data_IF_346447629533
#
_entry.id   IF_346447629533
#
_cell.length_a   1.000
_cell.length_b   1.000
_cell.length_c   1.000
_cell.angle_alpha   90.00
_cell.angle_beta   90.00
_cell.angle_gamma   90.00
#
_symmetry.space_group_name_H-M   'P 1'
#
loop_
_entity.id
_entity.type
_entity.pdbx_description
1 polymer ?
#
# COMPACT_ATOMS: atom_id res chain seq x y z
N UNK A 1 -5.70 -19.94 33.01
CA UNK A 1 -4.04 -19.45 32.58
C UNK A 1 -3.44 -20.28 32.01
N UNK A 2 -3.57 -20.85 30.63
CA UNK A 2 -3.60 -21.77 30.02
C UNK A 2 -2.17 -21.52 29.09
N UNK A 3 -1.39 -22.14 29.37
CA UNK A 3 0.09 -22.02 28.80
C UNK A 3 0.69 -21.15 27.48
N UNK A 4 1.48 -20.50 27.72
CA UNK A 4 2.25 -19.56 26.37
C UNK A 4 3.07 -20.85 25.54
N UNK A 5 3.39 -21.92 26.04
CA UNK A 5 4.62 -22.72 25.59
C UNK A 5 4.29 -23.88 24.83
N UNK A 6 2.68 -23.71 24.55
CA UNK A 6 2.34 -25.17 23.44
C UNK A 6 2.84 -24.84 22.56
N UNK A 7 2.53 -23.87 22.01
CA UNK A 7 3.17 -23.77 20.28
C UNK A 7 4.45 -22.81 19.72
N UNK A 8 5.49 -23.32 21.03
CA UNK A 8 6.51 -22.66 20.92
C UNK A 8 7.22 -22.35 19.22
N UNK A 9 7.86 -22.99 18.73
CA UNK A 9 8.15 -22.66 17.29
C UNK A 9 7.54 -22.54 16.43
N UNK A 10 6.19 -23.27 16.88
CA UNK A 10 5.55 -23.52 15.51
C UNK A 10 5.12 -22.78 14.77
N UNK A 11 4.98 -22.82 13.42
CA UNK A 11 4.51 -21.55 11.99
C UNK A 11 3.08 -21.47 11.48
N UNK A 12 2.73 -20.26 11.62
CA UNK A 12 1.59 -19.54 11.15
C UNK A 12 0.93 -20.66 10.68
N UNK A 13 1.73 -21.22 9.59
CA UNK A 13 0.79 -22.59 8.75
C UNK A 13 0.60 -23.64 9.45
N UNK A 14 1.66 -24.18 10.10
CA UNK A 14 1.44 -25.21 11.09
C UNK A 14 -0.16 -25.12 12.71
N UNK A 15 -0.30 -23.25 13.23
CA UNK A 15 -1.24 -23.28 13.22
C UNK A 15 -2.37 -23.11 12.81
N UNK A 16 -2.44 -23.14 11.61
CA UNK A 16 -3.43 -22.75 10.61
C UNK A 16 -3.60 -24.43 10.80
N UNK A 17 -3.36 -25.47 10.14
CA UNK A 17 -3.51 -26.70 10.35
C UNK A 17 -3.85 -27.42 11.31
N UNK A 18 -3.65 -27.06 12.91
CA UNK A 18 -3.95 -27.67 13.66
C UNK A 18 -5.38 -27.19 13.98
N UNK A 19 -5.36 -26.16 13.89
CA UNK A 19 -7.01 -25.14 13.97
C UNK A 19 -8.22 -26.36 13.18
N UNK A 20 -7.70 -26.27 11.56
CA UNK A 20 -7.90 -27.05 10.59
C UNK A 20 -8.32 -28.65 11.21
N UNK A 21 -7.66 -28.93 11.74
CA UNK A 21 -7.54 -30.45 12.31
C UNK A 21 -8.09 -30.70 13.58
N UNK A 22 -8.95 -29.35 14.35
CA UNK A 22 -9.75 -29.52 15.77
C UNK A 22 -9.03 -28.95 16.84
N UNK A 23 -7.90 -28.01 16.52
CA UNK A 23 -7.33 -28.12 18.17
C UNK A 23 -7.99 -26.54 18.45
N UNK A 24 -8.35 -26.80 19.33
CA UNK A 24 -9.08 -25.46 20.21
C UNK A 24 -8.40 -24.04 19.69
N UNK A 25 -7.14 -24.32 20.75
CA UNK A 25 -6.22 -23.17 20.75
C UNK A 25 -5.63 -23.01 19.71
N UNK A 26 -5.03 -23.85 18.74
CA UNK A 26 -4.37 -22.90 17.74
C UNK A 26 -4.53 -21.78 17.27
N UNK A 27 -6.18 -21.53 16.58
CA UNK A 27 -6.12 -20.10 16.57
C UNK A 27 -6.13 -19.18 17.06
N UNK A 28 -6.22 -19.13 18.53
CA UNK A 28 -6.17 -18.66 19.60
C UNK A 28 -4.49 -17.71 19.93
N UNK A 29 -3.29 -19.14 19.55
CA UNK A 29 -2.30 -17.97 19.48
C UNK A 29 -1.75 -17.66 18.33
N UNK A 30 -2.57 -18.08 17.03
CA UNK A 30 -2.16 -17.21 15.77
C UNK A 30 -2.86 -15.71 16.16
N UNK A 31 -4.01 -15.48 16.54
CA UNK A 31 -4.82 -14.15 16.85
C UNK A 31 -3.87 -13.52 18.10
N UNK A 32 -3.02 -13.95 19.04
CA UNK A 32 -2.29 -13.58 19.65
C UNK A 32 -1.04 -12.80 19.54
N UNK A 33 -0.17 -13.79 18.38
CA UNK A 33 0.75 -12.88 17.35
C UNK A 33 0.22 -12.11 16.22
N UNK A 34 -0.62 -11.68 15.87
CA UNK A 34 -1.28 -10.96 14.60
C UNK A 34 -1.95 -10.13 15.49
N UNK A 35 -2.85 -9.67 15.84
CA UNK A 35 -3.97 -8.88 16.58
C UNK A 35 -3.72 -7.04 16.27
N UNK A 36 -1.83 -6.99 16.81
CA UNK A 36 -1.82 -5.61 17.03
C UNK A 36 -1.54 -5.23 15.10
N UNK A 37 -0.93 -5.62 14.82
CA UNK A 37 -0.87 -5.62 13.01
C UNK A 37 -2.06 -5.75 12.66
N UNK A 38 -2.90 -6.68 12.51
CA UNK A 38 -3.98 -6.50 12.48
C UNK A 38 -5.20 -5.26 12.50
N UNK A 39 -5.11 -4.81 13.75
CA UNK A 39 -5.31 -3.39 14.66
C UNK A 39 -5.18 -2.47 13.81
N UNK A 40 -3.71 -1.86 13.53
CA UNK A 40 -3.11 -1.03 13.28
C UNK A 40 -3.23 -1.16 11.67
N UNK A 41 -3.18 -2.01 10.65
CA UNK A 41 -4.33 -2.47 9.37
C UNK A 41 -5.43 -1.74 9.47
N UNK A 42 -6.60 -2.13 9.97
CA UNK A 42 -7.78 -1.59 10.39
C UNK A 42 -7.60 -0.17 10.47
N UNK A 43 -6.98 0.29 11.83
CA UNK A 43 -7.31 1.65 12.26
C UNK A 43 -7.05 2.78 11.12
N UNK A 44 -5.80 2.04 10.10
CA UNK A 44 -4.93 2.96 9.35
C UNK A 44 -5.77 3.07 7.91
N UNK A 45 -6.62 1.76 8.16
CA UNK A 45 -7.87 1.67 6.55
C UNK A 45 -9.43 2.67 7.02
N UNK A 46 -9.91 2.58 8.35
CA UNK A 46 -10.37 3.08 8.84
C UNK A 46 -10.62 4.49 9.41
N UNK A 47 -9.76 4.81 10.09
CA UNK A 47 -9.60 6.10 10.90
C UNK A 47 -10.51 6.58 11.63
N UNK A 48 -11.39 5.15 12.03
CA UNK A 48 -12.36 5.69 13.40
C UNK A 48 -11.72 3.89 13.66
N UNK A 49 -11.65 4.18 15.42
CA UNK A 49 -11.63 3.32 16.27
C UNK A 49 -12.23 1.78 16.59
N UNK A 50 -13.54 2.33 16.97
CA UNK A 50 -15.06 1.37 16.76
C UNK A 50 -15.08 0.76 15.77
N UNK A 51 -14.61 1.26 14.72
CA UNK A 51 -15.40 0.55 13.08
C UNK A 51 -13.97 -0.04 13.25
N UNK A 52 -12.82 0.84 13.46
CA UNK A 52 -11.49 -0.47 13.23
C UNK A 52 -11.74 -2.12 14.15
N UNK A 53 -12.15 -1.58 15.58
CA UNK A 53 -12.16 -2.76 16.20
C UNK A 53 -13.21 -3.68 15.93
N UNK A 54 -14.39 -3.66 15.69
CA UNK A 54 -15.41 -4.50 14.57
C UNK A 54 -14.82 -4.92 13.40
N UNK A 55 -14.34 -4.49 12.75
CA UNK A 55 -13.73 -4.59 11.13
C UNK A 55 -12.58 -5.56 11.49
N UNK A 56 -11.64 -5.58 12.80
CA UNK A 56 -11.01 -6.54 13.13
C UNK A 56 -11.59 -7.91 13.59
N UNK A 57 -12.39 -7.85 14.42
CA UNK A 57 -13.35 -8.97 14.80
C UNK A 57 -14.18 -9.23 14.05
N UNK A 58 -14.74 -8.73 13.06
CA UNK A 58 -15.33 -9.49 11.34
C UNK A 58 -14.59 -10.28 10.42
N UNK A 59 -12.78 -9.71 10.87
CA UNK A 59 -12.19 -10.11 9.81
C UNK A 59 -11.48 -11.98 10.65
N UNK A 60 -11.33 -11.81 11.71
CA UNK A 60 -10.94 -13.08 12.88
C UNK A 60 -12.02 -14.04 13.13
N UNK A 61 -13.12 -13.42 12.79
CA UNK A 61 -14.24 -14.38 12.91
C UNK A 61 -14.63 -15.22 11.62
N UNK A 62 -14.43 -14.33 10.45
CA UNK A 62 -13.95 -14.78 8.67
C UNK A 62 -13.42 -15.86 8.52
N UNK A 63 -11.76 -15.44 9.19
CA UNK A 63 -10.46 -16.21 9.33
C UNK A 63 -10.93 -17.60 9.88
N UNK A 64 -11.18 -17.86 11.14
CA UNK A 64 -11.61 -18.56 11.56
C UNK A 64 -12.34 -19.61 10.84
N UNK A 65 -13.50 -19.26 10.53
CA UNK A 65 -14.37 -19.92 9.62
C UNK A 65 -13.77 -20.36 8.43
N UNK A 66 -12.91 -19.55 7.72
CA UNK A 66 -12.06 -19.82 6.22
C UNK A 66 -11.01 -20.29 6.22
N UNK A 67 -10.66 -20.96 7.60
CA UNK A 67 -8.99 -21.39 7.41
C UNK A 67 -8.56 -22.56 6.89
N UNK A 68 -9.81 -23.28 6.61
CA UNK A 68 -9.62 -24.55 5.67
C UNK A 68 -9.22 -24.52 3.87
N UNK A 69 -9.56 -22.87 4.21
CA UNK A 69 -9.58 -22.26 2.30
C UNK A 69 -7.86 -22.19 2.17
N UNK A 70 -7.09 -21.72 3.37
CA UNK A 70 -5.55 -21.66 3.01
C UNK A 70 -4.85 -22.62 2.41
N UNK A 71 -4.78 -22.54 1.08
CA UNK A 71 -3.89 -23.14 0.91
C UNK A 71 -1.90 -22.98 0.47
N UNK A 72 -1.59 -22.60 1.42
CA UNK A 72 0.08 -21.81 1.85
C UNK A 72 0.40 -21.37 0.32
N UNK A 73 -0.69 -20.69 -0.64
CA UNK A 73 0.18 -19.87 -1.49
C UNK A 73 0.85 -18.86 -1.63
N UNK A 74 0.07 -17.90 -0.17
CA UNK A 74 0.98 -16.96 -0.09
C UNK A 74 1.46 -17.08 1.80
N UNK A 75 2.23 -16.04 2.42
CA UNK A 75 2.29 -16.19 4.06
C UNK A 75 0.74 -15.85 5.25
N UNK A 76 0.38 -16.80 5.83
CA UNK A 76 -0.32 -16.38 6.30
C UNK A 76 -0.80 -14.92 6.96
N UNK A 77 -0.02 -14.11 7.30
CA UNK A 77 -0.06 -13.47 7.05
C UNK A 77 -0.60 -11.84 6.60
N UNK A 78 -0.46 -12.20 4.77
CA UNK A 78 -0.45 -11.42 3.62
C UNK A 78 -2.21 -12.49 3.31
N UNK A 79 -2.63 -13.06 3.80
CA UNK A 79 -4.02 -13.99 4.08
C UNK A 79 -5.02 -13.45 5.15
N UNK A 80 -4.32 -13.20 6.30
CA UNK A 80 -5.06 -12.57 7.24
C UNK A 80 -5.02 -10.68 7.07
N UNK A 81 -4.23 -9.98 6.10
CA UNK A 81 -4.22 -8.70 6.05
C UNK A 81 -5.42 -8.99 4.83
N UNK A 82 -5.41 -9.96 3.84
CA UNK A 82 -6.73 -9.51 2.64
C UNK A 82 -8.12 -9.53 3.41
N UNK A 83 -8.06 -10.48 4.69
CA UNK A 83 -9.43 -10.46 4.96
C UNK A 83 -9.82 -9.08 5.78
N UNK A 84 -8.57 -8.67 7.04
CA UNK A 84 -9.04 -7.36 7.45
C UNK A 84 -9.37 -6.39 6.28
N UNK A 85 -8.65 -6.04 5.18
CA UNK A 85 -8.60 -5.16 4.48
C UNK A 85 -10.23 -5.16 4.19
N UNK A 86 -10.58 -6.34 3.72
CA UNK A 86 -11.64 -6.81 2.90
C UNK A 86 -12.76 -6.48 3.78
N UNK A 87 -12.79 -6.37 5.13
CA UNK A 87 -14.19 -5.97 6.22
C UNK A 87 -14.10 -4.65 6.50
N UNK A 88 -12.91 -3.82 6.40
CA UNK A 88 -12.44 -2.70 6.59
C UNK A 88 -13.22 -2.10 5.45
N UNK A 89 -12.85 -2.26 4.10
CA UNK A 89 -13.61 -1.89 2.89
C UNK A 89 -15.20 -2.15 3.00
N UNK A 90 -15.71 -3.74 3.17
CA UNK A 90 -17.20 -3.70 3.37
C UNK A 90 -17.85 -3.18 4.46
N UNK A 91 -16.86 -2.81 5.58
CA UNK A 91 -17.77 -1.38 7.09
C UNK A 91 -17.92 0.15 6.26
N UNK A 92 -16.60 0.33 5.52
CA UNK A 92 -17.05 1.82 4.88
C UNK A 92 -18.03 2.17 4.33
N UNK A 93 -17.94 0.88 2.61
CA UNK A 93 -18.88 0.79 2.32
C UNK A 93 -20.65 0.52 3.07
N UNK A 94 -20.71 0.15 3.72
CA UNK A 94 -21.97 0.01 5.05
C UNK A 94 -21.99 1.68 5.27
N UNK A 95 -21.19 1.98 5.81
CA UNK A 95 -21.23 3.55 6.67
C UNK A 95 -21.73 4.47 5.52
N UNK A 96 -20.64 4.58 4.15
CA UNK A 96 -21.43 5.58 3.32
C UNK A 96 -22.90 5.34 3.12
N UNK A 97 -23.46 4.51 2.73
CA UNK A 97 -24.85 3.68 2.59
C UNK A 97 -25.53 4.35 3.42
N UNK A 98 -25.40 4.10 5.18
CA UNK A 98 -26.21 4.82 6.39
C UNK A 98 -26.22 6.28 6.51
N UNK A 99 -24.79 7.02 5.86
CA UNK A 99 -24.92 8.43 6.13
C UNK A 99 -26.18 9.41 4.98
N UNK A 100 -26.15 8.59 3.68
CA UNK A 100 -28.17 9.13 2.95
C UNK A 100 -29.00 9.25 3.66
N UNK A 101 -29.16 8.75 5.61
CA UNK A 101 -29.75 9.13 6.47
C UNK A 101 -29.63 10.08 7.06
N UNK A 102 -29.99 11.36 7.47
CA UNK A 102 -29.36 12.15 7.92
C UNK A 102 -29.06 11.92 9.76
N UNK A 103 -28.18 11.06 10.45
CA UNK A 103 -27.83 11.48 11.58
C UNK A 103 -25.82 12.10 11.51
N UNK A 104 -26.05 13.84 12.53
CA UNK A 104 -25.02 14.46 12.20
C UNK A 104 -24.79 14.07 13.97
N UNK A 105 -23.04 13.71 14.16
CA UNK A 105 -22.81 13.12 15.17
C UNK A 105 -21.13 13.13 14.99
N UNK A 106 -20.08 14.03 14.83
CA UNK A 106 -19.30 14.25 15.16
C UNK A 106 -18.48 14.71 16.09
N UNK A 107 -18.68 14.54 17.16
CA UNK A 107 -17.84 13.99 18.33
C UNK A 107 -17.48 12.92 18.75
N UNK A 108 -16.08 12.41 18.84
CA UNK A 108 -15.65 11.29 19.37
C UNK A 108 -14.41 11.44 20.17
N UNK A 109 -14.08 12.03 21.70
CA UNK A 109 -12.96 12.49 21.87
C UNK A 109 -12.31 10.44 22.45
N UNK A 110 -10.96 10.93 22.80
CA UNK A 110 -9.82 10.20 22.89
C UNK A 110 -10.09 9.12 24.40
N UNK A 111 -9.69 7.95 23.95
CA UNK A 111 -9.12 6.96 25.00
C UNK A 111 -9.51 6.21 24.89
N UNK A 112 -9.27 4.94 24.22
CA UNK A 112 -9.32 3.36 25.41
C UNK A 112 -8.98 2.66 24.74
N UNK A 113 -8.00 2.65 24.24
CA UNK A 113 -6.58 0.77 24.65
C UNK A 113 -5.28 1.31 23.35
N UNK A 114 -4.13 1.62 24.07
CA UNK A 114 -3.10 1.49 23.50
C UNK A 114 -2.48 0.30 23.12
N UNK A 115 -2.28 -0.03 21.53
CA UNK A 115 -1.57 -0.90 21.63
C UNK A 115 -0.55 -1.25 22.25
N UNK A 116 0.45 -2.36 22.43
CA UNK A 116 1.33 -2.22 23.29
C UNK A 116 2.59 -1.92 22.05
N UNK A 117 2.74 -0.82 21.97
CA UNK A 117 3.54 -0.06 21.04
C UNK A 117 4.02 0.98 22.60
N UNK A 118 4.48 0.17 23.47
CA UNK A 118 5.31 1.76 24.13
C UNK A 118 4.79 2.04 24.92
N UNK A 119 4.58 2.30 26.32
CA UNK A 119 4.14 3.42 27.63
C UNK A 119 5.64 4.60 27.09
N UNK A 120 6.22 4.45 26.01
CA UNK A 120 7.80 4.60 26.26
C UNK A 120 7.78 5.95 24.78
N UNK A 121 6.72 5.72 23.89
CA UNK A 121 7.34 6.38 22.64
C UNK A 121 6.98 7.67 23.15
N UNK A 122 8.18 8.65 23.08
CA UNK A 122 8.30 9.95 23.05
C UNK A 122 7.14 10.86 22.31
N UNK A 123 6.30 12.03 23.06
CA UNK A 123 5.11 12.52 22.93
C UNK A 123 5.65 13.03 21.18
N UNK A 124 6.46 13.44 20.84
CA UNK A 124 6.65 13.57 19.62
C UNK A 124 5.99 12.70 18.44
N UNK A 125 6.50 11.54 18.77
CA UNK A 125 5.98 10.52 18.06
C UNK A 125 4.66 10.04 17.97
N UNK A 126 4.03 10.31 19.10
CA UNK A 126 1.98 9.93 19.17
C UNK A 126 1.85 11.05 18.21
N UNK A 127 2.30 12.11 18.47
CA UNK A 127 1.55 13.73 17.54
C UNK A 127 2.02 12.95 15.86
N UNK A 128 2.75 12.42 15.67
CA UNK A 128 3.08 12.54 14.58
C UNK A 128 1.90 11.29 13.88
N UNK A 129 2.22 10.36 14.88
CA UNK A 129 1.11 9.46 14.50
C UNK A 129 -0.44 9.59 14.23
N UNK A 130 -1.03 10.87 15.29
CA UNK A 130 -2.09 11.54 15.07
C UNK A 130 -2.42 11.93 13.65
N UNK A 131 -1.35 13.01 13.41
CA UNK A 131 -1.32 14.40 11.91
C UNK A 131 -1.50 12.40 11.12
N UNK A 132 -0.51 11.29 10.72
CA UNK A 132 -0.94 10.72 9.70
C UNK A 132 -2.36 10.09 9.75
N UNK A 133 -2.75 9.59 10.94
CA UNK A 133 -3.88 8.73 10.53
C UNK A 133 -5.10 10.07 10.00
N UNK A 134 -5.29 11.57 10.92
CA UNK A 134 -6.18 11.91 10.11
C UNK A 134 -6.09 12.67 9.26
N UNK A 135 -5.03 12.72 8.37
CA UNK A 135 -4.48 13.19 6.63
C UNK A 135 -4.62 11.60 6.46
N UNK A 136 -4.78 10.16 6.61
CA UNK A 136 -5.14 9.04 5.67
C UNK A 136 -6.79 9.22 5.95
N UNK A 137 -7.15 9.32 7.31
CA UNK A 137 -8.73 9.99 7.33
C UNK A 137 -9.62 10.40 6.05
N UNK A 138 -8.95 11.47 5.56
CA UNK A 138 -9.62 12.80 4.40
C UNK A 138 -9.48 11.67 3.33
N UNK A 139 -8.71 10.65 2.63
CA UNK A 139 -8.70 9.87 1.22
C UNK A 139 -10.00 9.08 1.42
N UNK A 140 -10.43 8.99 0.18
CA UNK A 140 -11.63 7.54 0.01
C UNK A 140 -11.08 6.92 0.36
N UNK A 141 -11.91 5.13 0.93
CA UNK A 141 -11.33 3.94 1.67
C UNK A 141 -10.76 2.99 0.76
N UNK A 142 -11.02 3.11 -0.65
CA UNK A 142 -10.12 2.38 -1.80
C UNK A 142 -8.89 3.14 -1.45
N UNK A 143 -8.71 4.28 -1.47
CA UNK A 143 -7.05 4.83 -2.33
C UNK A 143 -6.43 4.93 -0.50
N UNK A 144 -7.06 5.26 0.70
CA UNK A 144 -6.17 5.15 1.85
C UNK A 144 -5.66 3.09 1.98
N UNK A 145 -6.82 2.32 1.32
CA UNK A 145 -6.45 0.98 1.57
C UNK A 145 -5.32 0.07 0.99
N UNK A 146 -5.09 0.85 -0.48
CA UNK A 146 -4.66 0.90 -1.41
C UNK A 146 -2.54 1.32 -0.98
N UNK A 147 -2.75 2.47 -0.29
CA UNK A 147 -1.19 3.04 0.18
C UNK A 147 -1.19 2.00 1.59
N UNK A 148 -2.19 1.66 2.70
CA UNK A 148 -1.58 1.21 3.70
C UNK A 148 -1.27 0.10 3.23
N UNK A 149 -1.74 -0.99 2.38
CA UNK A 149 -0.61 -1.72 1.50
C UNK A 149 0.28 -1.50 0.88
N UNK A 150 0.54 -0.93 -0.06
CA UNK A 150 1.39 -0.96 -1.12
C UNK A 150 2.61 -0.36 -0.39
N UNK A 151 2.51 0.96 0.59
CA UNK A 151 3.24 1.98 1.27
C UNK A 151 3.42 1.61 2.66
N UNK A 152 2.67 1.25 3.43
CA UNK A 152 2.67 0.99 4.73
C UNK A 152 3.23 -0.75 5.30
N UNK A 153 2.38 -1.51 4.86
CA UNK A 153 2.76 -2.60 4.58
C UNK A 153 4.10 -3.65 3.83
N UNK A 154 3.93 -2.11 2.78
CA UNK A 154 5.22 -3.08 1.87
C UNK A 154 4.75 -3.75 0.68
N UNK A 155 3.76 -3.93 0.73
CA UNK A 155 3.58 -5.44 -0.17
C UNK A 155 3.58 -5.16 -1.77
N UNK A 156 3.80 -5.85 -2.80
CA UNK A 156 4.20 -5.47 -4.27
C UNK A 156 2.74 -4.97 -4.34
N UNK A 157 2.96 -3.98 -5.72
CA UNK A 157 1.36 -3.87 -6.50
C UNK A 157 0.52 -5.15 -6.99
N UNK A 158 1.34 -5.98 -7.75
CA UNK A 158 0.61 -7.08 -7.95
C UNK A 158 0.21 -7.99 -6.42
N UNK A 159 0.67 -7.86 -5.53
CA UNK A 159 -0.02 -8.76 -4.64
C UNK A 159 -1.33 -7.76 -3.61
N UNK A 160 -0.97 -6.52 -3.46
CA UNK A 160 -2.16 -6.00 -3.40
C UNK A 160 -3.34 -5.49 -4.13
N UNK A 161 -3.51 -6.01 -5.36
CA UNK A 161 -4.21 -5.98 -6.23
C UNK A 161 -5.04 -7.32 -6.00
N UNK A 162 -4.00 -8.49 -5.93
CA UNK A 162 -4.75 -9.43 -5.50
C UNK A 162 -5.84 -9.62 -3.72
N UNK A 163 -5.10 -8.73 -2.92
CA UNK A 163 -5.90 -8.87 -2.13
C UNK A 163 -6.98 -7.88 -2.05
N UNK A 164 -7.53 -6.69 -2.72
CA UNK A 164 -8.53 -5.75 -3.08
C UNK A 164 -9.25 -6.24 -4.29
N UNK A 165 -8.99 -7.18 -4.76
CA UNK A 165 -9.33 -7.59 -6.06
C UNK A 165 -9.96 -6.86 -6.93
N UNK A 166 -8.85 -6.41 -7.27
CA UNK A 166 -8.45 -5.34 -8.64
C UNK A 166 -7.95 -5.85 -9.46
N UNK A 167 -7.58 -4.64 -10.97
CA UNK A 167 -6.36 -4.54 -11.54
C UNK A 167 -5.22 -3.85 -11.13
N UNK A 168 -4.00 -4.21 -11.34
CA UNK A 168 -2.93 -3.63 -10.66
C UNK A 168 -2.71 -2.51 -11.26
N UNK A 169 -3.42 -1.98 -12.17
CA UNK A 169 -3.74 -0.29 -12.52
C UNK A 169 -4.51 0.31 -12.23
N UNK A 170 -5.60 -0.67 -11.54
CA UNK A 170 -6.08 0.41 -10.05
C UNK A 170 -5.80 0.58 -9.28
N UNK A 171 -4.68 -0.75 -8.78
CA UNK A 171 -3.83 0.23 -7.37
C UNK A 171 -2.94 0.84 -7.65
N UNK A 172 -2.38 0.68 -8.96
CA UNK A 172 -1.27 2.16 -9.00
C UNK A 172 -1.91 3.20 -8.81
N UNK A 173 -3.20 3.54 -9.99
CA UNK A 173 -3.74 5.17 -10.07
C UNK A 173 -4.51 5.22 -8.57
N UNK A 174 -5.09 4.42 -7.63
CA UNK A 174 -5.41 4.57 -6.10
C UNK A 174 -4.31 5.13 -5.18
N UNK A 175 -2.94 4.40 -5.81
CA UNK A 175 -1.94 5.04 -4.87
C UNK A 175 -1.29 6.59 -5.12
N UNK A 176 -1.54 6.78 -6.61
CA UNK A 176 -0.69 8.10 -7.06
C UNK A 176 -2.08 8.90 -6.76
N UNK A 177 -3.09 8.85 -6.79
CA UNK A 177 -4.27 9.51 -5.95
C UNK A 177 -4.45 10.05 -4.90
N UNK A 178 -4.14 9.37 -3.83
CA UNK A 178 -3.89 9.05 -2.60
C UNK A 178 -2.57 9.90 -2.18
N UNK A 179 -1.57 9.50 -2.86
CA UNK A 179 -0.13 10.65 -2.46
C UNK A 179 -0.49 12.09 -3.09
N UNK A 180 -0.99 11.77 -3.57
CA UNK A 180 -1.20 13.30 -4.79
C UNK A 180 -1.75 14.67 -3.63
N UNK A 181 -2.59 13.57 -2.90
CA UNK A 181 -3.71 14.25 -1.94
C UNK A 181 -3.22 14.38 -0.54
N UNK A 182 -1.95 13.63 -0.40
CA UNK A 182 -1.31 13.41 1.23
C UNK A 182 -0.77 14.43 1.23
N UNK A 183 0.50 14.58 0.19
CA UNK A 183 1.35 15.81 0.04
C UNK A 183 1.08 16.53 0.39
N UNK A 184 -0.07 17.67 0.43
CA UNK A 184 0.09 18.99 0.64
C UNK A 184 -0.33 19.14 2.43
N UNK A 185 -0.29 18.16 2.82
CA UNK A 185 -1.08 17.93 4.35
C UNK A 185 -0.28 17.56 5.13
N UNK A 186 1.05 16.76 4.11
CA UNK A 186 2.32 16.62 5.28
C UNK A 186 3.38 16.47 4.94
N UNK A 187 3.89 18.10 4.21
CA UNK A 187 4.50 18.68 3.37
C UNK A 187 5.70 19.03 4.60
N UNK A 188 4.99 19.52 6.12
CA UNK A 188 5.50 19.70 7.21
C UNK A 188 6.44 19.00 8.07
N UNK A 189 5.91 17.72 7.87
CA UNK A 189 6.82 16.56 8.65
C UNK A 189 7.80 16.48 7.76
N UNK A 190 7.98 16.32 6.77
CA UNK A 190 9.60 16.41 6.14
C UNK A 190 10.54 16.87 6.83
N UNK A 191 11.44 16.24 7.58
CA UNK A 191 12.35 16.56 8.30
C UNK A 191 13.10 17.46 7.57
N UNK A 192 13.12 18.60 8.21
CA UNK A 192 14.50 19.19 7.10
C UNK A 192 16.18 18.76 7.97
N UNK A 193 16.17 18.16 6.72
CA UNK A 193 17.25 16.88 6.56
C UNK A 193 18.93 18.64 6.53
N UNK A 194 19.13 18.99 8.04
CA UNK A 194 20.56 18.98 8.26
C UNK A 194 21.38 19.19 7.45
N UNK A 195 22.26 20.36 6.93
CA UNK A 195 23.47 19.85 6.29
C UNK A 195 23.63 20.68 5.05
N UNK A 196 23.12 21.60 5.23
CA UNK A 196 24.14 23.04 4.20
C UNK A 196 25.78 22.57 4.83
N UNK A 197 26.25 21.83 3.97
CA UNK A 197 27.70 21.38 4.58
C UNK A 197 28.57 21.54 3.05
N UNK A 198 27.99 22.74 1.52
CA UNK A 198 29.00 22.90 1.00
C UNK A 198 28.74 24.92 0.79
N UNK A 199 29.29 25.21 1.80
CA UNK A 199 29.63 26.37 1.76
C UNK A 199 31.62 26.14 1.64
N UNK A 200 32.04 26.52 0.81
CA UNK A 200 33.22 27.23 0.31
C UNK A 200 34.12 26.32 1.17
N UNK A 201 35.05 25.51 0.05
CA UNK A 201 36.41 25.45 -0.09
C UNK A 201 36.99 25.87 -1.36
N UNK A 202 37.84 27.42 -1.32
CA UNK A 202 38.10 27.44 -2.53
C UNK A 202 39.94 27.09 -2.65
N UNK A 203 39.29 26.23 -3.75
CA UNK A 203 40.34 25.40 -4.39
C UNK A 203 40.28 25.81 -5.92
N UNK A 204 41.09 27.18 -6.09
CA UNK A 204 41.21 27.82 -7.66
C UNK A 204 42.28 26.97 -8.11
N UNK A 205 41.46 25.95 -9.40
CA UNK A 205 43.09 25.91 -9.96
C UNK A 205 42.33 26.27 -11.58
N UNK A 206 43.59 26.86 -12.16
CA UNK A 206 43.86 27.98 -13.96
C UNK A 206 44.23 26.89 -14.13
N UNK A 207 43.98 27.20 -15.86
CA UNK A 207 44.63 26.72 -17.01
C UNK A 207 45.73 26.40 -17.37
N UNK A 208 46.19 25.51 -18.15
CA UNK A 208 47.37 25.49 -18.88
C UNK A 208 46.88 24.87 -20.23
N UNK A 209 46.43 25.10 -20.98
CA UNK A 209 47.21 24.94 -22.55
C UNK A 209 48.31 23.53 -22.90
N UNK A 210 48.04 23.23 -24.11
CA UNK A 210 47.29 23.65 -25.53
C UNK A 210 47.92 22.07 -25.70
N UNK A 211 47.05 21.78 -27.22
CA UNK A 211 46.94 22.18 -28.39
C UNK A 211 46.59 21.38 -29.32
N UNK A 212 45.96 21.99 -30.36
CA UNK A 212 45.43 21.69 -31.70
C UNK A 212 46.51 22.21 -32.80
N UNK A 213 46.83 21.33 -33.48
CA UNK A 213 46.28 21.24 -34.95
C UNK A 213 46.10 20.37 -36.48
N UNK A 214 46.23 19.75 -37.65
CA UNK A 214 45.13 20.53 -37.99
C UNK A 214 44.15 19.69 -38.97
N UNK A 215 43.26 20.41 -39.77
CA UNK A 215 42.01 19.74 -40.46
C UNK A 215 42.59 19.16 -41.76
N UNK A 216 41.35 17.92 -42.49
CA UNK A 216 41.51 17.98 -43.71
C UNK A 216 40.02 17.24 -43.87
N UNK A 217 39.43 17.99 -44.74
CA UNK A 217 37.99 18.15 -46.23
C UNK A 217 38.74 18.42 -47.26
N UNK A 218 38.45 18.49 -48.48
CA UNK A 218 36.51 18.20 -48.41
C UNK A 218 36.00 16.97 -49.39
N UNK A 219 35.26 17.18 -50.31
CA UNK A 219 34.17 17.08 -51.12
C UNK A 219 33.36 16.03 -51.68
N UNK A 220 32.20 15.68 -51.52
CA UNK A 220 31.05 15.98 -52.84
C UNK A 220 31.42 15.44 -54.60
N UNK A 221 30.55 14.35 -54.43
CA UNK A 221 30.01 14.15 -55.76
C UNK A 221 28.69 13.16 -55.51
N UNK A 222 27.43 13.72 -56.01
CA UNK A 222 26.77 12.78 -56.76
C UNK A 222 26.65 12.24 -57.78
N UNK A 223 26.25 11.77 -58.96
CA UNK A 223 24.37 11.92 -58.99
C UNK A 223 23.93 10.59 -58.85
N UNK A 224 22.38 10.78 -59.74
CA UNK A 224 20.73 10.62 -59.51
C UNK A 224 20.87 9.18 -61.06
N UNK A 225 20.11 8.40 -60.65
CA UNK A 225 18.95 8.32 -61.86
C UNK A 225 17.76 7.46 -61.49
N UNK A 226 16.43 7.99 -61.54
CA UNK A 226 15.50 7.63 -62.22
C UNK A 226 14.56 6.41 -62.46
N UNK A 227 13.34 6.26 -61.74
CA UNK A 227 12.46 5.77 -61.92
C UNK A 227 11.96 4.55 -63.25
N UNK A 228 10.68 4.12 -63.66
CA UNK A 228 9.38 4.26 -62.56
C UNK A 228 8.50 2.77 -62.70
N UNK A 229 7.64 2.38 -62.37
CA UNK A 229 6.44 1.63 -62.36
C UNK A 229 5.06 1.15 -61.77
N UNK A 230 4.30 1.85 -62.11
CA UNK A 230 2.86 2.09 -61.68
C UNK A 230 2.23 0.80 -61.89
N UNK A 231 0.78 1.08 -60.56
CA UNK A 231 -0.48 0.20 -61.29
C UNK A 231 -0.52 -1.22 -60.86
N UNK A 232 -1.86 -1.60 -60.21
CA UNK A 232 -3.24 -1.50 -60.47
C UNK A 232 -3.88 -2.42 -59.71
N UNK A 233 -4.83 -2.08 -58.37
CA UNK A 233 -6.26 -2.39 -58.61
C UNK A 233 -6.66 -3.38 -58.87
N UNK A 234 -7.90 -3.85 -57.37
CA UNK A 234 -8.72 -4.78 -57.71
C UNK A 234 -8.94 -4.95 -56.27
N UNK A 235 -10.36 -3.93 -56.01
CA UNK A 235 -12.03 -4.50 -56.06
C UNK A 235 -12.72 -5.89 -55.23
N UNK A 236 -13.44 -5.94 -54.50
CA UNK A 236 -14.61 -6.81 -54.19
C UNK A 236 -14.59 -6.92 -52.62
N UNK A 237 -15.90 -6.52 -51.63
CA UNK A 237 -17.34 -6.23 -52.37
C UNK A 237 -17.88 -7.68 -51.49
N UNK A 238 -19.14 -6.96 -50.85
CA UNK A 238 -19.70 -7.82 -49.95
C UNK A 238 -19.82 -8.45 -49.18
N UNK A 239 -20.43 -9.02 -47.87
CA UNK A 239 -21.62 -8.69 -47.26
C UNK A 239 -22.28 -9.59 -46.58
N UNK A 240 -23.65 -9.08 -45.70
CA UNK A 240 -24.22 -9.16 -44.52
C UNK A 240 -24.35 -10.93 -44.69
N UNK A 241 -24.13 -10.95 -43.34
CA UNK A 241 -25.62 -11.70 -42.30
C UNK A 241 -25.71 -11.38 -41.02
#
# INVERSE_FOLDING_TARGET
MADGTAYGDASDQDLLAWHVDGDPDAFGELVRRHRDRLWAVALRTLGDREEAADAVQDALVSAYRAAHTFRGQSAVTTWLHRITVNACLDRARKAASRKTSPVDDTERLEQLLEPHESASAPAERNDLHRQLLEALGTLPPDQRAALVLVDMQGYPVAEAARMLDVPTGTVKSRCARGRARLLPLLTHLRPENTGDSRESSGGRNRVQGTSVPPAAEPRDRGPRETGPGDSTAVKGGGGRA
#
